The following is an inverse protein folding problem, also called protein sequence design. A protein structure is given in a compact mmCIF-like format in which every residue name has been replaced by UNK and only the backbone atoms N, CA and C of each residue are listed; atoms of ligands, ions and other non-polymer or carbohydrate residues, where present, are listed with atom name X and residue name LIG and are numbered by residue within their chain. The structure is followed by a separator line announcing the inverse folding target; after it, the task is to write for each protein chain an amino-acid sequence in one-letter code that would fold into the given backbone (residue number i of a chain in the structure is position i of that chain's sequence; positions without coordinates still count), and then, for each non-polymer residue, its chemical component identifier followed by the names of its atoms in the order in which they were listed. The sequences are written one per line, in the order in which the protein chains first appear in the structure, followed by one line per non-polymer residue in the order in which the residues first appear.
data_IF_729108626601
#
_entry.id   IF_729108626601
#
_cell.length_a   1.000
_cell.length_b   1.000
_cell.length_c   1.000
_cell.angle_alpha   90.00
_cell.angle_beta   90.00
_cell.angle_gamma   90.00
#
_symmetry.space_group_name_H-M   'P 1'
#
loop_
_entity.id
_entity.type
_entity.pdbx_description
1 polymer ?
#
# COMPACT_ATOMS: atom_id res chain seq x y z
N UNK A 1 -24.35 -20.93 2.08
CA UNK A 1 -24.22 -22.36 2.48
C UNK A 1 -25.38 -22.87 3.14
N UNK A 2 -26.51 -22.12 2.90
CA UNK A 2 -28.17 -22.72 3.46
C UNK A 2 -28.13 -24.18 3.09
N UNK A 3 -28.45 -25.35 3.85
CA UNK A 3 -28.51 -26.87 3.43
C UNK A 3 -27.34 -27.88 3.18
N UNK A 4 -26.30 -27.61 4.30
CA UNK A 4 -25.67 -28.53 4.78
C UNK A 4 -25.92 -28.84 5.95
N UNK A 5 -25.72 -30.59 6.15
CA UNK A 5 -25.97 -31.10 7.52
C UNK A 5 -25.21 -30.03 8.25
N UNK A 6 -24.97 -29.32 9.50
CA UNK A 6 -24.74 -29.23 10.50
C UNK A 6 -24.88 -27.31 10.59
N UNK A 7 -24.97 -26.78 9.39
CA UNK A 7 -24.63 -25.13 9.71
C UNK A 7 -26.12 -24.49 10.20
N UNK A 8 -25.95 -23.84 11.19
CA UNK A 8 -27.42 -23.28 11.64
C UNK A 8 -27.66 -21.60 11.05
N UNK A 9 -28.48 -21.11 11.31
CA UNK A 9 -28.73 -19.66 10.89
C UNK A 9 -27.70 -18.81 12.32
N UNK A 10 -27.12 -19.44 13.20
CA UNK A 10 -26.29 -18.91 14.42
C UNK A 10 -24.88 -18.61 13.62
N UNK A 11 -24.48 -19.55 12.68
CA UNK A 11 -23.09 -19.36 11.88
C UNK A 11 -22.97 -18.47 10.66
N UNK A 12 -23.59 -17.34 10.70
CA UNK A 12 -24.05 -16.27 9.34
C UNK A 12 -23.00 -14.87 10.18
N UNK A 13 -21.63 -15.67 10.53
CA UNK A 13 -20.60 -14.12 10.77
C UNK A 13 -20.44 -12.91 9.64
N UNK A 14 -20.15 -11.88 9.86
CA UNK A 14 -19.55 -10.95 8.36
C UNK A 14 -18.10 -11.36 8.25
N UNK A 15 -17.38 -12.04 9.52
CA UNK A 15 -15.87 -12.40 9.53
C UNK A 15 -15.76 -13.63 8.98
N UNK A 16 -15.09 -14.30 8.36
CA UNK A 16 -14.83 -15.55 7.79
C UNK A 16 -13.29 -15.81 7.45
N UNK A 17 -12.28 -16.90 8.18
CA UNK A 17 -11.38 -16.93 8.23
C UNK A 17 -10.97 -18.38 7.86
N UNK A 18 -9.76 -18.39 6.33
CA UNK A 18 -10.15 -20.27 5.98
C UNK A 18 -8.56 -20.63 6.84
N UNK A 19 -8.07 -21.33 8.26
CA UNK A 19 -6.70 -21.56 8.04
C UNK A 19 -6.87 -22.51 9.16
N UNK A 20 -5.64 -23.16 9.34
CA UNK A 20 -5.76 -24.44 10.25
C UNK A 20 -6.36 -25.53 10.01
N UNK A 21 -6.77 -25.92 8.71
CA UNK A 21 -7.58 -26.58 7.99
C UNK A 21 -8.94 -26.10 8.63
N UNK A 22 -9.18 -25.43 8.91
CA UNK A 22 -10.96 -24.96 9.51
C UNK A 22 -11.27 -23.46 9.01
N UNK A 23 -12.61 -23.77 9.03
CA UNK A 23 -13.09 -22.16 8.97
C UNK A 23 -13.19 -21.76 10.02
N UNK A 24 -13.01 -20.34 10.50
CA UNK A 24 -13.34 -19.57 11.23
C UNK A 24 -14.05 -18.54 11.56
N UNK A 25 -15.40 -18.05 12.20
CA UNK A 25 -15.69 -17.09 11.89
C UNK A 25 -16.39 -16.23 13.08
N UNK A 26 -16.82 -14.88 12.67
CA UNK A 26 -17.03 -14.52 13.92
C UNK A 26 -18.03 -13.12 13.72
N UNK A 27 -18.06 -11.69 14.37
CA UNK A 27 -19.06 -10.94 14.28
C UNK A 27 -20.38 -10.77 13.93
N UNK A 28 -21.21 -11.74 14.86
CA UNK A 28 -22.14 -12.44 14.35
C UNK A 28 -23.35 -10.75 14.96
N UNK A 29 -24.31 -10.55 13.77
CA UNK A 29 -25.28 -9.35 14.05
C UNK A 29 -24.75 -8.84 15.63
N UNK A 30 -25.72 -9.61 16.65
CA UNK A 30 -25.62 -8.33 18.25
C UNK A 30 -24.36 -9.40 19.12
N UNK A 31 -24.03 -10.49 18.07
CA UNK A 31 -22.79 -11.24 19.29
C UNK A 31 -21.58 -10.98 18.77
N UNK A 32 -20.54 -9.78 19.32
CA UNK A 32 -19.57 -9.20 18.72
C UNK A 32 -18.14 -9.70 19.21
N UNK A 33 -18.15 -10.59 20.22
CA UNK A 33 -17.60 -11.14 20.76
C UNK A 33 -16.93 -12.86 20.40
N UNK A 34 -17.55 -13.31 20.34
CA UNK A 34 -17.91 -14.86 19.56
C UNK A 34 -17.03 -15.39 18.63
N UNK A 35 -15.92 -16.21 18.62
CA UNK A 35 -15.70 -16.83 17.31
C UNK A 35 -16.10 -18.03 17.19
N UNK A 36 -16.32 -18.86 16.12
CA UNK A 36 -16.52 -19.79 16.04
C UNK A 36 -15.48 -20.92 15.14
N UNK A 37 -15.34 -22.06 15.39
CA UNK A 37 -14.56 -22.61 14.30
C UNK A 37 -15.21 -24.19 13.73
N UNK A 38 -14.81 -24.79 12.45
CA UNK A 38 -15.55 -25.71 12.03
C UNK A 38 -14.65 -26.51 12.82
N UNK A 39 -15.00 -28.08 12.00
CA UNK A 39 -14.57 -29.18 12.51
C UNK A 39 -13.40 -29.55 11.27
N UNK A 40 -11.82 -29.63 11.82
CA UNK A 40 -11.09 -30.14 11.21
C UNK A 40 -11.22 -30.55 9.90
N UNK A 41 -10.94 -30.40 8.45
CA UNK A 41 -11.06 -30.60 7.32
C UNK A 41 -12.47 -30.86 6.57
N UNK A 42 -13.47 -30.36 7.74
CA UNK A 42 -14.86 -30.56 7.18
C UNK A 42 -15.58 -29.36 7.60
N UNK A 43 -15.73 -28.01 6.53
CA UNK A 43 -15.78 -26.58 6.96
C UNK A 43 -17.41 -26.51 6.72
N UNK A 44 -18.27 -27.27 6.91
CA UNK A 44 -19.37 -27.21 6.69
C UNK A 44 -20.30 -27.99 8.16
N UNK A 45 -19.31 -28.79 8.46
CA UNK A 45 -19.45 -29.03 10.20
C UNK A 45 -19.21 -28.05 11.58
N UNK A 46 -20.56 -27.46 12.04
CA UNK A 46 -20.01 -26.65 13.15
C UNK A 46 -20.71 -26.94 14.80
N UNK A 47 -21.07 -28.03 14.56
CA UNK A 47 -21.92 -28.49 15.66
C UNK A 47 -21.36 -30.15 16.30
N UNK A 48 -20.26 -30.63 15.83
CA UNK A 48 -19.93 -31.74 15.99
C UNK A 48 -18.18 -32.43 16.24
N UNK A 49 -17.76 -33.04 16.16
CA UNK A 49 -16.21 -33.07 15.50
C UNK A 49 -15.40 -32.30 16.80
N UNK A 50 -14.57 -31.88 16.35
CA UNK A 50 -13.75 -30.90 16.90
C UNK A 50 -14.06 -29.01 16.96
N UNK A 51 -15.36 -29.18 16.20
CA UNK A 51 -15.73 -27.71 16.18
C UNK A 51 -15.97 -27.12 17.39
N UNK A 52 -16.52 -25.79 17.80
CA UNK A 52 -16.47 -25.15 19.08
C UNK A 52 -16.27 -23.70 18.64
N UNK A 53 -16.43 -22.95 19.93
CA UNK A 53 -16.71 -21.83 19.80
C UNK A 53 -15.80 -20.97 20.88
N UNK A 54 -15.53 -19.44 21.19
CA UNK A 54 -14.81 -19.63 22.58
C UNK A 54 -15.10 -17.54 22.57
N UNK A 55 -16.01 -17.26 23.56
CA UNK A 55 -15.92 -15.74 23.66
C UNK A 55 -15.21 -15.37 24.50
N UNK A 56 -14.72 -14.29 23.94
CA UNK A 56 -13.70 -13.40 24.04
C UNK A 56 -13.83 -11.76 24.96
N UNK A 57 -15.27 -11.38 25.15
CA UNK A 57 -15.73 -10.72 25.96
C UNK A 57 -15.08 -10.79 27.09
N UNK A 58 -14.44 -10.83 27.57
CA UNK A 58 -13.87 -10.75 28.98
C UNK A 58 -11.96 -10.61 29.15
N UNK A 59 -11.82 -10.77 27.93
CA UNK A 59 -10.58 -11.30 27.39
C UNK A 59 -9.70 -9.57 26.79
N UNK A 60 -10.75 -8.73 26.65
CA UNK A 60 -10.53 -7.06 26.03
C UNK A 60 -9.44 -6.64 26.91
N UNK A 61 -8.30 -6.08 26.73
CA UNK A 61 -7.91 -5.53 27.78
C UNK A 61 -8.17 -4.16 28.19
N UNK A 62 -8.66 -3.40 27.14
CA UNK A 62 -9.97 -2.07 27.64
C UNK A 62 -11.11 -2.27 28.24
N UNK A 63 -11.58 -4.13 28.83
CA UNK A 63 -12.49 -4.60 29.09
C UNK A 63 -13.84 -4.19 28.07
N UNK A 64 -13.98 -3.71 27.18
CA UNK A 64 -14.61 -4.27 26.12
C UNK A 64 -14.42 -3.71 24.87
N UNK A 65 -14.59 -4.14 23.56
CA UNK A 65 -14.66 -4.34 22.12
C UNK A 65 -15.30 -5.03 21.68
N UNK A 66 -14.91 -5.04 20.00
CA UNK A 66 -15.91 -5.50 19.05
C UNK A 66 -14.92 -6.43 18.04
N UNK A 67 -15.37 -7.87 17.38
CA UNK A 67 -14.32 -7.91 16.68
C UNK A 67 -14.66 -7.61 15.26
N UNK A 68 -13.54 -6.89 14.71
CA UNK A 68 -13.96 -6.31 13.14
C UNK A 68 -13.25 -7.50 12.61
N UNK A 69 -11.68 -7.73 12.71
CA UNK A 69 -11.36 -9.04 11.72
C UNK A 69 -10.68 -10.48 12.13
N UNK A 70 -10.35 -11.59 11.54
CA UNK A 70 -9.35 -12.46 12.12
C UNK A 70 -7.99 -12.49 10.79
N UNK A 71 -6.84 -12.99 11.33
CA UNK A 71 -5.79 -13.49 10.73
C UNK A 71 -5.30 -14.59 11.39
N UNK A 72 -4.49 -15.52 10.76
CA UNK A 72 -3.58 -16.61 11.18
C UNK A 72 -2.50 -16.26 10.74
N UNK A 73 -1.59 -16.93 12.07
CA UNK A 73 0.01 -15.94 11.39
C UNK A 73 0.90 -17.34 13.02
N UNK A 74 1.76 -17.68 12.01
CA UNK A 74 2.59 -18.90 12.95
C UNK A 74 2.32 -19.33 13.96
N UNK A 75 0.88 -20.32 13.61
CA UNK A 75 0.50 -20.75 14.94
C UNK A 75 -0.35 -20.53 15.67
N UNK A 76 -0.95 -19.00 15.51
CA UNK A 76 -1.50 -18.32 16.50
C UNK A 76 -2.92 -17.93 15.33
N UNK A 77 -3.78 -17.52 16.36
CA UNK A 77 -4.72 -16.49 15.66
C UNK A 77 -5.21 -15.29 16.57
N UNK A 78 -4.89 -14.51 15.22
CA UNK A 78 -5.10 -13.00 15.66
C UNK A 78 -6.39 -12.59 15.52
N UNK A 79 -7.27 -11.79 16.25
CA UNK A 79 -8.69 -11.02 16.55
C UNK A 79 -8.02 -9.76 16.84
N UNK A 80 -8.61 -9.03 15.41
CA UNK A 80 -8.37 -7.44 15.49
C UNK A 80 -9.86 -7.18 16.51
N UNK A 81 -9.71 -5.91 17.31
CA UNK A 81 -10.76 -5.44 17.71
C UNK A 81 -10.92 -3.85 16.82
N UNK A 82 -11.16 -3.12 17.18
CA UNK A 82 -12.03 -1.69 17.06
C UNK A 82 -10.64 -1.08 17.63
N UNK A 83 -10.36 -1.64 18.46
CA UNK A 83 -9.40 -0.63 19.65
C UNK A 83 -8.24 -1.45 20.08
N UNK A 84 -8.33 -2.98 20.17
CA UNK A 84 -7.35 -3.58 20.18
C UNK A 84 -6.72 -4.87 19.91
N UNK A 85 -5.80 -5.61 20.28
CA UNK A 85 -5.43 -6.79 19.56
C UNK A 85 -5.59 -7.87 20.68
N UNK A 86 -6.13 -9.28 19.98
CA UNK A 86 -5.73 -10.42 21.25
C UNK A 86 -5.07 -11.38 20.14
N UNK A 87 -4.48 -11.99 20.28
CA UNK A 87 -3.78 -13.39 20.06
C UNK A 87 -3.67 -14.43 20.50
N UNK A 88 -4.35 -15.16 20.08
CA UNK A 88 -4.15 -16.84 20.65
C UNK A 88 -3.20 -18.01 20.00
N UNK A 89 -2.31 -18.55 20.95
CA UNK A 89 -1.68 -18.99 20.30
C UNK A 89 -2.02 -20.83 20.35
N UNK A 90 -1.72 -21.48 19.48
CA UNK A 90 -1.89 -23.07 19.14
C UNK A 90 -3.45 -23.45 18.84
N UNK A 91 -3.70 -22.28 17.59
CA UNK A 91 -4.95 -22.51 16.88
C UNK A 91 -5.25 -23.81 16.04
N UNK A 92 -4.21 -24.48 16.10
CA UNK A 92 -4.23 -25.50 14.72
C UNK A 92 -4.77 -26.69 16.22
N UNK A 93 -4.96 -26.20 17.40
CA UNK A 93 -5.43 -27.53 18.04
C UNK A 93 -6.24 -26.45 19.42
N UNK A 94 -7.67 -26.22 18.45
CA UNK A 94 -8.51 -24.95 19.08
C UNK A 94 -8.65 -25.55 21.00
N UNK A 95 -9.12 -26.73 20.83
CA UNK A 95 -9.02 -27.34 22.24
C UNK A 95 -7.86 -26.63 23.27
N UNK A 96 -6.43 -26.28 23.08
CA UNK A 96 -5.38 -26.36 23.18
C UNK A 96 -5.23 -24.70 23.24
N UNK A 97 -6.15 -23.36 22.79
CA UNK A 97 -5.72 -22.38 22.27
C UNK A 97 -5.80 -21.47 23.93
N UNK A 98 -4.36 -21.29 23.99
CA UNK A 98 -4.18 -20.37 25.26
C UNK A 98 -3.70 -19.00 24.79
N UNK A 99 -4.37 -17.88 25.66
CA UNK A 99 -4.26 -16.22 25.44
C UNK A 99 -2.77 -16.17 25.61
N UNK A 100 -1.87 -15.54 24.31
CA UNK A 100 -0.70 -15.37 24.20
C UNK A 100 -0.41 -14.06 24.46
N UNK A 101 -1.04 -12.48 23.74
CA UNK A 101 -1.07 -11.44 24.04
C UNK A 101 -2.11 -10.92 23.60
N UNK A 102 -1.79 -9.71 24.12
CA UNK A 102 -2.95 -8.44 24.13
C UNK A 102 -2.37 -7.47 24.05
N UNK A 103 -2.93 -6.27 23.03
CA UNK A 103 -2.62 -5.18 22.72
C UNK A 103 -3.20 -4.13 22.79
N UNK A 104 -3.66 -3.45 23.35
CA UNK A 104 -4.35 -2.24 23.54
C UNK A 104 -4.15 -0.87 22.67
N UNK A 105 -5.18 -0.14 22.52
CA UNK A 105 -4.97 1.13 22.16
C UNK A 105 -4.77 1.03 20.52
N UNK A 106 -4.41 -0.03 19.79
CA UNK A 106 -4.45 -0.11 18.07
C UNK A 106 -5.31 -1.17 18.03
N UNK A 107 -6.11 -1.32 17.19
CA UNK A 107 -7.19 -1.87 16.69
C UNK A 107 -7.21 -1.76 14.76
N UNK A 108 -8.25 -2.98 14.57
CA UNK A 108 -8.53 -2.75 13.02
C UNK A 108 -9.47 -1.58 12.68
N UNK A 109 -9.49 -0.90 11.63
CA UNK A 109 -10.75 -0.18 10.88
C UNK A 109 -11.76 -0.87 10.07
N UNK A 110 -11.27 -2.14 9.46
CA UNK A 110 -12.31 -2.93 8.36
C UNK A 110 -11.27 -4.41 8.36
N UNK A 111 -12.07 -5.40 8.25
CA UNK A 111 -11.42 -6.39 7.75
C UNK A 111 -11.09 -7.02 6.35
N UNK A 112 -11.50 -5.74 5.28
CA UNK A 112 -11.07 -6.16 4.26
C UNK A 112 -10.04 -5.13 4.13
N UNK A 113 -9.22 -4.59 4.81
CA UNK A 113 -7.69 -4.33 5.02
C UNK A 113 -6.58 -4.95 5.55
N UNK A 114 -7.09 -6.07 5.93
CA UNK A 114 -6.04 -7.15 6.79
C UNK A 114 -6.06 -7.96 5.37
N UNK A 115 -4.12 -7.90 5.36
CA UNK A 115 -3.40 -9.08 4.27
C UNK A 115 -2.66 -9.41 5.10
N UNK A 116 -2.08 -10.46 4.63
CA UNK A 116 -1.11 -11.75 4.97
C UNK A 116 -0.01 -11.41 3.71
N UNK A 117 1.28 -10.99 4.45
CA UNK A 117 2.32 -10.88 3.38
C UNK A 117 3.41 -11.95 3.63
N UNK A 118 3.12 -13.25 3.73
CA UNK A 118 3.92 -14.31 3.82
C UNK A 118 4.84 -14.85 5.58
N UNK A 119 4.95 -13.08 6.11
CA UNK A 119 6.12 -12.90 6.43
C UNK A 119 5.69 -12.41 7.68
N UNK A 120 4.39 -11.53 7.71
CA UNK A 120 3.51 -10.55 8.79
C UNK A 120 2.13 -10.37 8.54
N UNK A 121 1.40 -9.76 8.69
CA UNK A 121 0.07 -9.41 8.69
C UNK A 121 0.07 -7.87 8.71
N UNK A 122 -0.26 -7.14 7.81
CA UNK A 122 -0.76 -5.50 7.27
C UNK A 122 -2.25 -5.32 7.59
N UNK A 123 -2.36 -4.46 7.98
CA UNK A 123 -3.55 -3.86 8.54
C UNK A 123 -3.92 -2.06 8.90
N UNK A 124 -4.90 -1.84 8.39
CA UNK A 124 -5.32 -0.36 8.82
C UNK A 124 -5.89 0.01 10.31
N UNK A 125 -5.33 0.58 10.85
CA UNK A 125 -5.75 1.16 12.09
C UNK A 125 -6.05 2.74 12.00
N UNK A 126 -6.67 3.14 12.93
CA UNK A 126 -6.82 4.57 12.91
C UNK A 126 -5.75 5.72 13.10
N UNK A 127 -4.45 5.42 13.69
CA UNK A 127 -3.23 5.72 13.13
C UNK A 127 -2.95 5.76 12.14
N UNK A 128 -3.32 5.25 11.26
CA UNK A 128 -2.40 4.54 9.73
C UNK A 128 -2.45 2.99 9.66
N UNK A 129 -1.28 2.60 8.14
CA UNK A 129 -1.30 1.18 8.12
C UNK A 129 -0.10 0.95 9.33
N UNK A 130 -0.27 -0.50 10.01
CA UNK A 130 0.40 -1.15 11.10
C UNK A 130 0.74 -2.53 10.27
N UNK A 131 2.02 -2.86 10.78
CA UNK A 131 2.29 -4.10 10.75
C UNK A 131 2.10 -4.76 12.07
N UNK A 132 1.48 -6.09 12.19
CA UNK A 132 1.12 -7.05 13.42
C UNK A 132 2.32 -7.06 13.82
N UNK A 133 3.11 -7.78 13.47
CA UNK A 133 4.71 -8.18 14.29
C UNK A 133 5.58 -7.21 14.70
N UNK A 134 5.71 -5.70 14.04
CA UNK A 134 5.64 -4.46 14.70
C UNK A 134 4.69 -4.02 16.26
N UNK A 135 3.56 -3.91 16.07
CA UNK A 135 2.92 -3.88 16.99
C UNK A 135 2.77 -4.65 18.27
N UNK A 136 3.12 -6.15 17.79
CA UNK A 136 3.79 -6.76 19.00
C UNK A 136 4.56 -6.57 20.01
N UNK A 137 5.68 -6.26 19.15
CA UNK A 137 7.42 -5.97 19.51
C UNK A 137 7.19 -4.20 20.43
N UNK A 138 6.61 -3.06 19.86
CA UNK A 138 6.71 -1.86 20.15
C UNK A 138 5.17 -1.76 20.75
N UNK A 139 4.66 -2.74 21.70
CA UNK A 139 3.24 -2.12 22.38
C UNK A 139 3.38 -1.58 23.56
N UNK A 140 4.84 -1.61 23.97
CA UNK A 140 5.04 -0.64 25.38
C UNK A 140 5.32 0.92 25.04
N UNK A 141 5.50 0.64 23.53
CA UNK A 141 6.49 2.52 22.91
C UNK A 141 5.22 2.93 22.34
N UNK A 142 5.61 4.11 21.43
CA UNK A 142 4.70 4.55 20.30
C UNK A 142 4.81 3.78 19.36
N UNK A 143 3.36 2.78 18.76
CA UNK A 143 3.62 2.13 17.74
C UNK A 143 3.70 3.07 16.30
N UNK A 144 5.13 2.62 15.95
CA UNK A 144 5.34 3.28 14.41
C UNK A 144 4.60 3.23 13.34
N UNK A 145 4.06 3.69 12.40
CA UNK A 145 3.56 3.57 11.55
C UNK A 145 4.27 3.31 10.07
N UNK A 146 3.69 2.13 9.30
CA UNK A 146 3.88 1.83 7.66
C UNK A 146 3.85 3.09 6.75
N UNK A 147 2.64 4.10 7.11
CA UNK A 147 2.26 4.77 6.41
C UNK A 147 2.87 6.12 6.76
N UNK A 148 3.59 6.22 7.80
CA UNK A 148 3.95 7.13 8.64
C UNK A 148 4.61 9.04 7.71
N UNK A 149 5.25 8.76 6.41
CA UNK A 149 5.16 9.82 5.33
C UNK A 149 3.76 10.48 5.02
N UNK A 150 2.94 9.82 4.73
CA UNK A 150 0.90 10.16 4.43
C UNK A 150 0.08 9.60 5.32
N UNK A 151 0.33 9.97 6.64
CA UNK A 151 -0.64 9.46 7.99
C UNK A 151 -1.37 10.87 7.84
N UNK A 152 -0.62 11.59 8.03
CA UNK A 152 -1.88 13.30 7.97
C UNK A 152 -3.03 12.48 6.83
N UNK A 153 -2.43 12.54 5.59
CA UNK A 153 -3.61 12.24 4.44
C UNK A 153 -4.69 10.82 5.14
N UNK A 154 -3.99 9.89 5.65
CA UNK A 154 -5.01 8.58 5.59
C UNK A 154 -6.03 9.18 6.79
N UNK A 155 -5.46 9.26 7.91
CA UNK A 155 -6.73 9.79 8.72
C UNK A 155 -7.30 10.82 8.41
N UNK A 156 -7.23 11.87 7.51
CA UNK A 156 -8.83 12.62 7.01
C UNK A 156 -8.90 12.27 5.89
N UNK A 157 -8.65 10.72 5.48
CA UNK A 157 -9.35 9.92 4.99
C UNK A 157 -10.66 9.23 5.60
N UNK A 158 -9.73 8.43 6.87
CA UNK A 158 -10.45 7.89 7.85
C UNK A 158 -11.90 8.62 8.64
N UNK A 159 -11.52 9.95 8.62
CA UNK A 159 -12.39 10.77 8.75
C UNK A 159 -13.93 11.04 8.32
N UNK A 160 -13.73 11.36 7.24
CA UNK A 160 -14.75 11.46 5.52
C UNK A 160 -15.09 10.44 4.94
N UNK A 161 -14.92 9.26 5.46
CA UNK A 161 -14.93 8.03 4.43
C UNK A 161 -15.91 7.00 5.72
N UNK A 162 -16.96 6.98 5.17
CA UNK A 162 -18.57 6.20 5.59
C UNK A 162 -17.95 4.52 5.59
N UNK A 163 -17.69 4.62 4.21
CA UNK A 163 -17.94 2.91 4.09
C UNK A 163 -17.65 1.96 3.92
N UNK A 164 -16.47 2.31 2.88
CA UNK A 164 -15.68 0.76 2.18
C UNK A 164 -14.29 0.87 2.02
N UNK A 165 -13.70 0.22 2.56
CA UNK A 165 -12.32 0.28 2.18
C UNK A 165 -11.89 -1.25 1.89
N UNK A 166 -11.06 -1.48 0.46
CA UNK A 166 -10.53 -2.88 0.17
C UNK A 166 -8.93 -2.47 -0.03
N UNK A 167 -8.51 -3.89 0.34
CA UNK A 167 -6.89 -4.21 0.01
C UNK A 167 -6.29 -5.29 -0.56
N UNK A 168 -5.51 -5.39 -1.10
CA UNK A 168 -4.81 -6.72 -1.68
C UNK A 168 -3.44 -5.89 -1.68
N UNK A 169 -3.00 -7.62 -1.23
CA UNK A 169 -0.91 -7.80 -1.10
C UNK A 169 -0.96 -8.77 -2.49
N UNK A 170 0.11 -8.13 -3.19
CA UNK A 170 0.51 -8.97 -4.18
C UNK A 170 1.92 -8.70 -4.38
N UNK A 171 2.89 -10.40 -3.85
CA UNK A 171 4.29 -10.86 -3.74
C UNK A 171 4.66 -10.66 -5.01
N UNK A 172 4.03 -10.57 -6.22
CA UNK A 172 4.53 -10.85 -7.62
C UNK A 172 5.35 -9.19 -7.52
N UNK A 173 4.52 -8.38 -7.33
CA UNK A 173 3.79 -6.49 -7.58
C UNK A 173 4.99 -6.43 -6.39
N UNK A 174 5.21 -6.78 -5.33
CA UNK A 174 5.82 -6.22 -4.41
C UNK A 174 4.81 -4.84 -3.74
N UNK A 175 3.82 -5.01 -3.70
CA UNK A 175 3.12 -3.93 -2.93
C UNK A 175 1.66 -4.17 -2.17
N UNK A 176 1.19 -3.43 -1.65
CA UNK A 176 -0.04 -3.76 -0.62
C UNK A 176 -0.80 -2.42 -0.92
N UNK A 177 -1.96 -2.69 -1.46
CA UNK A 177 -2.65 -1.57 -2.49
C UNK A 177 -4.03 -1.13 -1.27
N UNK A 178 -3.94 -0.12 -0.68
CA UNK A 178 -5.53 0.48 0.13
C UNK A 178 -6.74 1.50 -0.70
N UNK A 179 -7.69 0.80 -1.18
CA UNK A 179 -8.51 1.83 -1.77
C UNK A 179 -9.07 2.20 -0.85
N UNK A 180 -9.83 3.76 -0.66
CA UNK A 180 -10.54 4.30 0.01
C UNK A 180 -11.66 4.50 -1.11
N UNK A 181 -13.05 3.42 -0.89
CA UNK A 181 -13.84 3.64 -2.47
C UNK A 181 -14.66 4.69 -2.23
N UNK A 182 -15.25 5.03 -1.51
CA UNK A 182 -16.11 6.48 -1.55
C UNK A 182 -15.37 7.47 -1.47
N UNK A 183 -13.97 7.74 -1.54
CA UNK A 183 -13.07 8.83 -1.58
C UNK A 183 -12.40 8.94 -3.35
N UNK A 184 -12.65 7.82 -3.97
CA UNK A 184 -12.39 7.32 -5.33
C UNK A 184 -10.67 7.79 -5.08
N UNK A 185 -10.46 7.00 -4.40
CA UNK A 185 -8.31 7.45 -4.08
C UNK A 185 -8.16 5.59 -3.42
N UNK A 186 -6.94 5.58 -3.94
CA UNK A 186 -6.16 4.51 -3.42
C UNK A 186 -4.83 4.91 -3.45
N UNK A 187 -3.84 4.37 -2.03
CA UNK A 187 -2.76 4.26 -1.64
C UNK A 187 -2.02 2.88 -2.14
N UNK A 188 -0.86 2.90 -3.08
CA UNK A 188 -0.16 1.37 -3.10
C UNK A 188 1.17 1.91 -2.31
N UNK A 189 1.29 1.22 -1.29
CA UNK A 189 2.90 1.05 -0.80
C UNK A 189 3.20 0.19 -1.14
N UNK A 190 4.57 0.10 -1.34
CA UNK A 190 6.30 -0.62 -1.66
C UNK A 190 6.45 -1.18 -0.26
N UNK A 191 6.68 -3.07 -0.78
CA UNK A 191 6.24 -3.64 0.32
C UNK A 191 7.73 -3.97 0.75
N UNK A 192 8.47 -3.63 -0.56
CA UNK A 192 10.13 -4.27 -0.41
C UNK A 192 11.01 -3.54 0.23
N UNK A 193 10.95 -2.58 0.44
CA UNK A 193 11.94 -2.12 1.18
C UNK A 193 11.32 -0.92 2.43
N UNK A 194 12.21 -0.42 3.54
CA UNK A 194 11.49 0.48 4.02
C UNK A 194 12.30 1.65 4.06
N UNK A 195 11.64 2.65 4.38
CA UNK A 195 12.95 4.27 4.50
C UNK A 195 13.25 3.94 5.78
N UNK A 196 13.80 5.10 5.84
CA UNK A 196 14.98 5.29 6.87
C UNK A 196 14.09 5.47 8.20
N UNK A 197 12.76 5.88 8.55
CA UNK A 197 12.04 6.05 9.49
C UNK A 197 11.41 4.68 9.60
N UNK A 198 11.72 3.67 8.95
CA UNK A 198 10.64 2.58 8.97
C UNK A 198 9.07 2.26 8.39
N UNK A 199 9.17 3.36 7.44
CA UNK A 199 7.72 3.76 6.81
C UNK A 199 7.98 2.79 5.24
N UNK A 200 7.09 2.47 4.34
CA UNK A 200 7.05 2.40 3.34
C UNK A 200 6.98 3.85 2.88
N UNK A 201 7.72 3.67 0.77
CA UNK A 201 7.16 4.26 0.75
C UNK A 201 5.65 4.24 -0.08
N UNK A 202 4.71 5.56 0.06
CA UNK A 202 3.33 5.24 -0.72
C UNK A 202 3.41 6.16 -1.91
N UNK A 203 2.52 5.65 -2.82
CA UNK A 203 2.04 6.28 -3.92
C UNK A 203 0.47 6.58 -3.65
N UNK A 204 0.08 7.75 -4.29
CA UNK A 204 -1.59 8.03 -4.32
C UNK A 204 -1.95 8.26 -5.46
N UNK A 205 -2.69 6.85 -5.80
CA UNK A 205 -3.67 7.28 -7.26
C UNK A 205 -4.81 7.75 -6.46
N UNK A 206 -5.22 9.13 -7.78
CA UNK A 206 -6.20 9.61 -7.55
C UNK A 206 -7.58 9.04 -8.61
N UNK A 207 -8.71 9.17 -8.82
CA UNK A 207 -9.71 8.52 -9.51
C UNK A 207 -9.61 6.87 -9.31
N UNK A 208 -9.46 6.16 -8.54
CA UNK A 208 -9.47 5.18 -8.81
C UNK A 208 -9.29 4.17 -7.30
N UNK A 209 -10.72 4.53 -7.26
CA UNK A 209 -11.68 3.83 -5.93
C UNK A 209 -12.39 2.22 -6.34
N UNK A 210 -10.76 1.48 -6.23
CA UNK A 210 -11.46 0.01 -6.58
C UNK A 210 -12.59 -0.82 -5.66
N UNK A 211 -13.27 -1.25 -6.11
CA UNK A 211 -13.93 -2.38 -5.13
C UNK A 211 -14.09 -3.15 -5.37
N UNK A 212 -13.31 -4.20 -5.78
CA UNK A 212 -12.71 -5.57 -5.55
C UNK A 212 -11.53 -5.58 -5.94
N UNK A 213 -10.61 -6.47 -5.32
CA UNK A 213 -9.50 -7.34 -5.63
C UNK A 213 -9.85 -8.75 -5.48
N UNK A 214 -8.77 -9.51 -6.56
CA UNK A 214 -8.65 -10.97 -6.80
C UNK A 214 -7.55 -11.21 -7.07
N UNK A 215 -6.83 -11.90 -6.76
CA UNK A 215 -5.26 -12.39 -7.29
C UNK A 215 -5.77 -13.53 -7.17
N UNK A 216 -5.34 -14.58 -8.75
CA UNK A 216 -5.32 -15.75 -9.49
C UNK A 216 -4.01 -16.66 -8.73
N UNK A 217 -4.09 -17.89 -8.66
CA UNK A 217 -2.95 -18.64 -8.42
C UNK A 217 -2.08 -18.68 -9.32
N UNK A 218 -2.15 -18.17 -10.71
CA UNK A 218 -1.30 -17.57 -11.66
C UNK A 218 -0.07 -16.61 -11.73
N UNK A 219 -0.98 -15.69 -10.07
CA UNK A 219 -0.20 -14.28 -9.87
C UNK A 219 -0.99 -13.27 -10.58
N UNK A 220 -1.68 -13.42 -11.54
CA UNK A 220 -2.63 -12.34 -11.76
C UNK A 220 -3.45 -11.51 -10.86
N UNK A 221 -3.10 -10.23 -10.71
CA UNK A 221 -4.39 -9.48 -9.91
C UNK A 221 -4.80 -8.02 -11.01
N UNK A 222 -6.63 -9.37 -11.04
CA UNK A 222 -7.31 -8.22 -11.19
C UNK A 222 -8.11 -7.60 -10.46
N UNK A 223 -9.02 -6.22 -10.91
CA UNK A 223 -9.28 -5.19 -10.16
C UNK A 223 -10.98 -4.67 -10.60
N UNK A 224 -11.78 -4.82 -9.88
CA UNK A 224 -13.15 -4.21 -9.70
C UNK A 224 -13.33 -2.85 -9.92
N UNK A 225 -13.67 -2.19 -10.95
CA UNK A 225 -14.01 -0.85 -10.81
C UNK A 225 -15.76 -0.66 -11.05
N UNK A 226 -15.85 0.47 -10.91
CA UNK A 226 -17.50 0.86 -11.12
C UNK A 226 -17.91 0.43 -12.77
N UNK A 227 -17.20 0.20 -13.90
CA UNK A 227 -16.75 -0.03 -15.24
C UNK A 227 -16.99 -1.43 -15.86
N UNK A 228 -16.39 -2.27 -14.61
CA UNK A 228 -16.00 -3.85 -14.71
C UNK A 228 -14.93 -4.28 -14.11
N UNK A 229 -14.27 -5.39 -14.39
CA UNK A 229 -13.24 -6.08 -14.29
C UNK A 229 -12.14 -6.11 -15.15
N UNK A 230 -10.92 -5.37 -14.64
CA UNK A 230 -10.00 -5.16 -15.23
C UNK A 230 -8.76 -5.52 -14.48
N UNK A 231 -7.65 -6.19 -15.68
CA UNK A 231 -6.34 -7.07 -15.19
C UNK A 231 -5.42 -5.96 -15.16
N UNK A 232 -4.47 -6.00 -13.90
CA UNK A 232 -3.69 -5.07 -13.27
C UNK A 232 -2.41 -5.33 -14.66
N UNK A 233 -1.92 -4.72 -15.30
CA UNK A 233 -1.17 -5.16 -16.31
C UNK A 233 -0.84 -3.91 -17.27
N UNK A 234 0.42 -4.20 -17.91
CA UNK A 234 0.88 -3.15 -18.60
C UNK A 234 1.25 -1.42 -17.66
N UNK A 235 0.95 -0.48 -18.94
CA UNK A 235 1.89 0.82 -18.30
C UNK A 235 0.47 2.07 -19.05
N UNK A 236 -0.72 1.36 -19.15
CA UNK A 236 -1.93 2.20 -19.41
C UNK A 236 -2.84 2.37 -18.57
N UNK A 237 -3.53 3.41 -18.24
CA UNK A 237 -4.94 3.54 -17.58
C UNK A 237 -6.10 2.74 -18.52
N UNK A 238 -6.64 1.28 -18.36
CA UNK A 238 -7.55 1.09 -19.33
C UNK A 238 -7.46 1.68 -21.17
N UNK A 239 -6.26 1.92 -21.40
CA UNK A 239 -5.37 1.78 -22.39
C UNK A 239 -5.44 3.70 -22.76
N UNK A 240 -5.29 4.31 -21.93
CA UNK A 240 -5.53 5.63 -21.98
C UNK A 240 -4.14 6.25 -21.40
N UNK A 241 -3.73 7.38 -21.25
CA UNK A 241 -2.47 7.65 -20.75
C UNK A 241 -2.97 8.18 -18.88
N UNK A 242 -1.88 7.93 -18.14
CA UNK A 242 -2.46 8.85 -16.89
C UNK A 242 -0.70 9.58 -16.47
N UNK A 243 -0.94 10.47 -15.70
CA UNK A 243 0.15 11.17 -15.65
C UNK A 243 0.78 10.90 -13.93
N UNK A 244 2.20 10.47 -14.02
CA UNK A 244 2.96 10.49 -13.30
C UNK A 244 3.72 11.82 -12.70
N UNK A 245 3.36 11.94 -11.13
CA UNK A 245 4.03 13.12 -10.66
C UNK A 245 5.08 12.86 -9.66
N UNK A 246 5.88 13.45 -9.05
CA UNK A 246 6.94 13.49 -8.42
C UNK A 246 7.51 15.00 -7.86
N UNK A 247 7.02 14.93 -6.63
CA UNK A 247 7.69 16.68 -6.05
C UNK A 247 9.15 16.19 -4.87
N UNK A 248 9.68 16.68 -4.71
CA UNK A 248 10.55 16.62 -3.80
C UNK A 248 10.43 17.75 -2.36
N UNK A 249 10.57 17.23 -1.32
CA UNK A 249 10.87 17.97 -0.37
C UNK A 249 11.15 19.29 -0.59
N UNK A 250 11.35 20.24 0.30
CA UNK A 250 12.07 21.70 0.25
C UNK A 250 13.49 20.72 0.67
N UNK A 251 14.09 21.61 -0.71
CA UNK A 251 15.93 21.05 -0.78
C UNK A 251 16.65 22.66 0.10
N UNK A 252 17.35 22.39 1.15
CA UNK A 252 18.12 23.90 1.37
C UNK A 252 19.19 23.49 0.82
N UNK A 253 20.06 22.66 0.76
CA UNK A 253 21.63 22.24 0.29
C UNK A 253 22.36 23.22 1.11
N UNK A 254 22.17 22.35 2.21
CA UNK A 254 22.56 22.87 3.52
C UNK A 254 22.14 23.92 4.12
N UNK A 255 23.10 25.31 4.39
CA UNK A 255 22.21 26.04 5.75
C UNK A 255 21.30 26.89 4.44
N UNK A 256 19.77 26.94 4.97
CA UNK A 256 18.79 27.39 4.47
C UNK A 256 18.91 29.57 4.37
N UNK A 257 19.53 29.46 5.43
CA UNK A 257 20.02 30.91 5.35
C UNK A 257 20.72 31.82 3.95
N UNK A 258 21.14 31.03 3.20
CA UNK A 258 21.84 31.34 2.07
C UNK A 258 20.65 31.23 0.84
N UNK A 259 20.99 32.83 0.09
CA UNK A 259 20.85 32.38 -1.49
C UNK A 259 21.16 31.33 -1.80
N UNK A 260 20.61 30.43 -2.63
CA UNK A 260 21.10 29.50 -3.76
C UNK A 260 20.62 29.64 -5.27
N UNK A 261 21.34 29.70 -6.08
CA UNK A 261 20.63 29.69 -7.67
C UNK A 261 20.99 28.48 -8.17
N UNK A 262 20.02 27.68 -8.88
CA UNK A 262 20.22 26.18 -9.48
C UNK A 262 20.21 26.96 -10.81
N UNK A 263 21.24 26.17 -11.42
CA UNK A 263 21.41 26.37 -12.74
C UNK A 263 21.62 25.41 -13.61
N UNK A 264 21.75 24.23 -13.25
CA UNK A 264 20.90 23.08 -14.06
C UNK A 264 20.15 22.01 -13.44
N UNK A 265 19.26 21.33 -13.92
CA UNK A 265 18.50 20.17 -13.23
C UNK A 265 18.61 18.88 -13.72
N UNK A 266 19.44 17.89 -13.90
CA UNK A 266 19.54 16.65 -14.95
C UNK A 266 18.73 15.14 -13.91
N UNK A 267 17.67 15.25 -14.42
CA UNK A 267 16.81 14.13 -14.50
C UNK A 267 17.98 12.82 -14.92
N UNK A 268 18.11 11.82 -14.42
CA UNK A 268 18.19 10.57 -15.34
C UNK A 268 17.14 9.63 -15.14
N UNK A 269 16.56 9.25 -16.29
CA UNK A 269 15.36 8.40 -16.41
C UNK A 269 15.72 7.09 -17.24
N UNK A 270 15.01 6.15 -16.80
CA UNK A 270 15.40 4.99 -17.78
C UNK A 270 13.96 4.08 -17.87
N UNK A 271 14.03 3.67 -19.30
CA UNK A 271 12.93 3.26 -19.83
C UNK A 271 12.18 4.04 -20.69
N UNK A 272 10.92 4.90 -21.08
CA UNK A 272 10.78 5.22 -22.38
C UNK A 272 10.65 5.19 -23.44
N UNK A 273 9.85 4.83 -24.27
CA UNK A 273 9.70 5.04 -25.22
C UNK A 273 8.77 6.21 -25.64
N UNK A 274 9.24 7.16 -26.39
CA UNK A 274 8.70 9.01 -26.72
C UNK A 274 7.83 9.13 -25.01
N UNK A 275 8.04 9.32 -23.97
CA UNK A 275 7.66 10.50 -23.28
C UNK A 275 7.44 11.01 -23.12
N UNK A 276 6.64 12.20 -22.78
CA UNK A 276 6.79 13.55 -22.66
C UNK A 276 6.98 13.88 -21.36
N UNK A 277 7.97 14.63 -20.48
CA UNK A 277 8.60 14.99 -19.34
C UNK A 277 8.65 16.51 -18.68
N UNK A 278 8.16 16.89 -17.80
CA UNK A 278 7.82 18.34 -17.35
C UNK A 278 8.73 18.38 -16.35
N UNK A 279 9.86 18.95 -16.38
CA UNK A 279 10.55 19.32 -15.15
C UNK A 279 10.18 20.61 -14.67
N UNK A 280 9.70 20.60 -13.06
CA UNK A 280 9.41 21.89 -12.38
C UNK A 280 10.29 22.04 -11.39
N UNK A 281 10.46 23.80 -10.97
CA UNK A 281 10.80 24.27 -9.93
C UNK A 281 10.25 25.01 -9.40
N UNK A 282 10.41 25.32 -8.03
CA UNK A 282 10.37 26.48 -7.50
C UNK A 282 11.05 26.45 -5.92
N UNK A 283 10.52 28.26 -5.58
CA UNK A 283 11.93 28.64 -4.68
C UNK A 283 10.58 29.05 -3.52
N UNK A 284 11.03 28.84 -2.33
CA UNK A 284 10.91 29.13 -0.89
C UNK A 284 9.29 28.98 -1.10
N UNK A 285 9.17 27.22 -1.14
CA UNK A 285 7.53 27.33 -0.86
C UNK A 285 6.86 27.90 -2.04
N UNK A 286 7.04 29.08 -3.24
CA UNK A 286 6.53 29.25 -4.39
C UNK A 286 5.09 28.11 -4.82
N UNK A 287 3.95 28.27 -4.77
CA UNK A 287 2.72 27.76 -5.56
C UNK A 287 3.22 27.31 -7.06
N UNK A 288 3.79 28.76 -7.64
CA UNK A 288 3.99 28.88 -8.78
C UNK A 288 4.92 27.82 -9.85
N UNK A 289 5.11 27.02 -10.11
CA UNK A 289 6.05 26.31 -10.48
C UNK A 289 7.03 26.88 -11.66
N UNK A 290 8.65 27.09 -12.21
CA UNK A 290 8.88 27.05 -13.32
C UNK A 290 8.67 26.11 -13.98
N UNK A 291 8.54 25.38 -15.69
CA UNK A 291 8.49 24.18 -15.90
C UNK A 291 9.69 24.77 -17.39
N UNK A 292 10.16 23.36 -17.49
CA UNK A 292 10.53 23.27 -18.80
C UNK A 292 10.08 21.54 -19.19
N UNK A 293 10.26 21.64 -20.42
CA UNK A 293 8.97 20.27 -21.42
C UNK A 293 10.35 19.66 -22.54
N UNK A 294 10.53 18.30 -22.08
CA UNK A 294 11.18 17.27 -23.05
C UNK A 294 10.88 16.02 -23.63
N UNK A 295 11.10 15.68 -24.33
CA UNK A 295 10.99 14.33 -24.59
C UNK A 295 11.87 13.34 -24.58
N UNK A 296 11.44 11.88 -24.25
CA UNK A 296 12.43 10.75 -23.61
C UNK A 296 12.43 9.91 -24.29
N UNK A 297 12.98 9.35 -25.20
CA UNK A 297 13.02 8.24 -25.54
C UNK A 297 12.73 7.90 -26.96
N UNK A 298 13.75 9.03 -27.74
CA UNK A 298 13.53 8.42 -29.24
C UNK A 298 14.62 7.97 -29.90
N UNK A 299 15.02 6.98 -29.42
CA UNK A 299 16.14 5.96 -30.26
C UNK A 299 15.05 4.71 -29.63
N UNK A 300 14.98 3.90 -30.92
CA UNK A 300 14.85 2.77 -30.79
C UNK A 300 15.95 1.77 -30.41
N UNK A 301 16.11 0.55 -29.49
CA UNK A 301 17.14 0.01 -29.19
C UNK A 301 17.06 -0.82 -30.36
N UNK A 302 18.48 -0.70 -30.59
CA UNK A 302 19.23 -1.83 -31.89
C UNK A 302 18.81 -3.27 -31.87
N UNK A 303 17.96 -3.82 -31.83
CA UNK A 303 17.74 -5.69 -31.76
C UNK A 303 18.94 -6.30 -32.90
N UNK A 304 19.78 -7.31 -32.65
CA UNK A 304 20.54 -8.18 -33.17
C UNK A 304 19.83 -8.72 -34.40
N UNK A 305 20.05 -8.05 -35.93
CA UNK A 305 19.53 -8.90 -36.69
C UNK A 305 18.16 -8.21 -37.12
N UNK A 306 17.48 -7.29 -36.51
CA UNK A 306 16.30 -6.60 -37.00
C UNK A 306 16.70 -4.79 -37.13
N UNK A 307 18.13 -4.42 -36.96
CA UNK A 307 18.13 -3.31 -36.62
C UNK A 307 19.21 -2.92 -37.86
N UNK A 308 18.99 -1.45 -38.65
CA UNK A 308 19.92 -1.21 -39.90
C UNK A 308 21.46 -0.64 -39.21
N UNK A 309 22.25 -0.79 -39.45
CA UNK A 309 23.67 0.00 -39.12
C UNK A 309 23.51 1.04 -39.28
N UNK A 310 24.56 1.95 -38.33
CA UNK A 310 24.51 3.52 -38.42
C UNK A 310 22.94 4.07 -38.27
N UNK A 311 22.24 3.58 -37.76
CA UNK A 311 20.38 3.57 -37.34
C UNK A 311 20.21 3.59 -36.13
N UNK A 312 20.71 2.56 -35.51
CA UNK A 312 20.26 1.98 -34.62
C UNK A 312 21.38 1.92 -33.03
N UNK A 313 21.23 2.43 -32.55
CA UNK A 313 22.09 2.03 -31.11
C UNK A 313 22.26 1.33 -30.02
N UNK A 314 23.28 0.42 -30.61
CA UNK A 314 23.32 -0.96 -29.45
C UNK A 314 23.47 -0.56 -28.35
N UNK A 315 22.50 -0.44 -27.39
CA UNK A 315 22.05 -0.38 -26.09
C UNK A 315 21.31 -1.79 -25.69
N UNK A 316 22.41 -2.85 -25.00
CA UNK A 316 21.67 -4.24 -24.36
C UNK A 316 20.70 -3.92 -23.37
N UNK A 317 20.34 -3.18 -23.34
CA UNK A 317 19.44 -3.08 -21.72
C UNK A 317 18.29 -1.39 -21.99
N UNK A 318 17.62 -1.33 -20.84
CA UNK A 318 16.96 -0.11 -20.89
C UNK A 318 17.21 1.10 -21.07
N UNK A 319 16.77 1.82 -21.88
CA UNK A 319 17.24 3.52 -22.74
C UNK A 319 17.27 4.01 -21.36
N UNK A 320 18.81 4.50 -21.15
CA UNK A 320 18.85 5.58 -19.88
C UNK A 320 18.91 6.96 -20.94
N UNK A 321 18.08 8.20 -20.56
CA UNK A 321 18.31 9.64 -20.47
C UNK A 321 18.57 10.42 -19.57
N UNK A 322 19.54 11.03 -20.31
CA UNK A 322 20.00 12.37 -18.99
C UNK A 322 19.86 13.78 -19.87
N UNK A 323 18.94 14.17 -19.78
CA UNK A 323 18.79 15.19 -20.10
C UNK A 323 19.11 16.78 -19.30
N UNK A 324 19.86 17.59 -19.56
CA UNK A 324 20.24 18.70 -18.66
C UNK A 324 18.93 20.25 -19.49
N UNK A 325 18.62 20.35 -17.96
CA UNK A 325 17.63 22.05 -18.22
C UNK A 325 18.28 22.65 -17.60
N UNK A 326 18.46 24.06 -18.12
CA UNK A 326 18.94 25.09 -17.56
C UNK A 326 17.84 26.18 -16.70
N UNK A 327 18.01 25.91 -15.41
CA UNK A 327 16.87 26.09 -14.35
C UNK A 327 17.40 27.98 -14.23
N UNK A 328 16.31 28.67 -13.87
CA UNK A 328 16.68 30.19 -13.59
C UNK A 328 16.04 30.53 -12.40
N UNK A 329 16.41 31.50 -11.59
CA UNK A 329 15.48 31.67 -10.22
C UNK A 329 16.89 31.20 -9.16
N UNK A 330 16.43 31.86 -7.91
CA UNK A 330 17.12 31.64 -6.82
C UNK A 330 16.03 31.63 -5.36
N UNK A 331 16.42 31.23 -4.46
CA UNK A 331 15.94 31.06 -2.95
C UNK A 331 16.42 30.19 -2.10
N UNK A 332 16.10 30.67 -0.43
CA UNK A 332 16.94 29.91 0.34
C UNK A 332 16.34 28.32 0.52
N UNK A 333 15.18 28.09 -0.54
CA UNK A 333 14.39 26.71 -0.42
C UNK A 333 14.30 26.23 -1.87
N UNK A 334 14.58 25.05 -2.37
CA UNK A 334 14.03 24.78 -3.60
C UNK A 334 13.22 23.51 -3.61
N UNK A 335 12.19 23.49 -3.98
CA UNK A 335 11.23 22.73 -4.53
C UNK A 335 11.36 22.35 -6.35
N UNK A 336 11.77 20.80 -6.20
CA UNK A 336 12.02 20.29 -7.60
C UNK A 336 10.58 19.13 -7.95
N UNK A 337 10.40 18.78 -9.16
CA UNK A 337 9.12 18.44 -9.84
C UNK A 337 9.20 18.02 -10.59
N UNK A 338 8.57 16.35 -11.36
CA UNK A 338 8.99 15.62 -12.39
C UNK A 338 7.51 15.02 -12.81
N UNK A 339 6.69 15.97 -13.48
CA UNK A 339 5.91 15.14 -14.41
C UNK A 339 5.86 14.30 -15.76
N UNK A 340 5.24 12.83 -15.71
CA UNK A 340 5.45 12.78 -17.38
C UNK A 340 4.07 11.68 -17.14
N UNK A 341 3.56 11.77 -18.64
CA UNK A 341 2.62 11.16 -19.35
C UNK A 341 2.71 10.03 -19.81
N UNK A 342 2.36 8.85 -19.04
CA UNK A 342 2.48 7.20 -18.72
C UNK A 342 1.68 6.69 -20.28
N UNK A 343 2.29 6.08 -20.76
CA UNK A 343 0.86 5.45 -22.15
C UNK A 343 2.13 4.27 -22.85
N UNK A 344 1.99 3.45 -22.17
CA UNK A 344 1.60 1.52 -22.85
C UNK A 344 3.71 1.60 -22.55
N UNK A 345 4.04 2.50 -21.78
CA UNK A 345 5.69 2.01 -21.38
C UNK A 345 6.20 1.98 -20.11
N UNK A 346 7.07 1.62 -19.85
CA UNK A 346 7.79 1.53 -18.35
C UNK A 346 8.37 2.77 -18.34
N UNK A 347 8.54 3.71 -17.39
CA UNK A 347 9.39 5.25 -16.99
C UNK A 347 9.71 5.06 -15.46
N UNK A 348 11.05 4.98 -15.14
CA UNK A 348 11.60 5.01 -13.63
C UNK A 348 12.41 6.22 -13.78
N UNK A 349 12.35 6.87 -12.51
CA UNK A 349 13.02 8.33 -12.34
C UNK A 349 14.06 7.71 -11.54
N UNK A 350 15.29 7.27 -11.77
CA UNK A 350 16.75 6.65 -10.57
C UNK A 350 17.29 8.08 -10.17
N UNK A 351 17.56 9.51 -10.78
CA UNK A 351 18.01 10.40 -9.95
C UNK A 351 17.57 11.85 -10.40
N UNK A 352 17.83 12.63 -9.77
CA UNK A 352 17.96 14.00 -10.27
C UNK A 352 19.26 14.76 -9.54
N UNK A 353 20.40 15.02 -10.68
CA UNK A 353 21.30 15.98 -10.20
C UNK A 353 21.01 17.17 -10.44
N UNK A 354 21.29 17.94 -9.19
CA UNK A 354 21.36 19.69 -9.02
C UNK A 354 22.33 20.77 -8.90
N UNK A 355 22.64 21.12 -9.84
CA UNK A 355 23.80 22.02 -10.05
C UNK A 355 23.19 23.59 -9.08
N UNK A 356 23.76 23.71 -8.36
CA UNK A 356 23.46 24.84 -7.16
C UNK A 356 24.58 25.82 -6.78
N UNK A 357 24.35 27.42 -7.25
CA UNK A 357 25.45 27.74 -6.45
C UNK A 357 25.06 28.50 -5.31
N UNK A 358 25.72 28.41 -4.22
CA UNK A 358 25.62 29.21 -2.89
C UNK A 358 25.86 30.73 -3.08
N UNK A 359 24.97 31.57 -3.34
CA UNK A 359 24.97 32.96 -2.87
C UNK A 359 25.85 33.71 -1.52
N UNK A 360 24.98 34.83 -1.37
CA UNK A 360 25.28 35.65 0.06
C UNK A 360 24.31 35.05 0.60
N UNK A 361 24.66 35.36 2.15
CA UNK A 361 23.60 35.87 3.25
C UNK A 361 22.25 36.49 2.94
N UNK A 362 21.01 35.95 2.92
CA UNK A 362 19.39 36.62 2.28
C UNK A 362 19.02 37.51 3.08
#
# INVERSE_FOLDING_TARGET
VSGAAGVTSAMYGNEVLAAYGRLWTADFGADKSTIYWSDLLIGHNWSGGTSGSINISKVWPDGHDEIVALAAHNGALIIFGKHSIVVYANAEAPAEMALADTVAGVGCVDRDTVQYTGTDVLFLSHTGLKSFGRTIQEKSMPISSLSDTITKDIINLLQNEISFYRSVYSPEEGFYLLSFVGQNVTYCFDVRGTLENGSYRATRWPGTGFTAYTRLESGELYIGTTEGISEYSGYSDNGTKYRFKYYSPGLTFGDPSMLKRVKKIRPTLVGANSATVFLKWAYDFDTFYRTAEFTVGNQQPAFYNESEFNVGEFTGGELTSRRAVNATGGGGVINIGLEADINGFALSLQEINVLVLKGKVL
#
